data_IF_387961987399
#
_entry.id   IF_387961987399
#
_cell.length_a   1.000
_cell.length_b   1.000
_cell.length_c   1.000
_cell.angle_alpha   90.00
_cell.angle_beta   90.00
_cell.angle_gamma   90.00
#
_symmetry.space_group_name_H-M   'P 1'
#
loop_
_entity.id
_entity.type
_entity.pdbx_description
1 polymer ?
#
# COMPACT_ATOMS: atom_id res chain seq x y z
N UNK A 1 7.10 -12.18 14.55
CA UNK A 1 7.91 -11.70 13.57
C UNK A 1 9.25 -11.79 13.47
N UNK A 2 9.82 -11.63 12.92
CA UNK A 2 11.38 -11.53 13.53
C UNK A 2 11.82 -10.41 13.28
N UNK A 3 12.48 -9.42 13.93
CA UNK A 3 12.53 -7.88 14.21
C UNK A 3 14.18 -7.40 13.62
N UNK A 4 13.66 -6.83 12.17
CA UNK A 4 14.46 -5.98 10.83
C UNK A 4 14.92 -4.81 11.33
N UNK A 5 14.51 -4.18 12.44
CA UNK A 5 15.08 -2.57 12.84
C UNK A 5 16.41 -2.29 12.01
N UNK A 6 17.54 -3.37 12.61
CA UNK A 6 18.95 -3.30 12.17
C UNK A 6 19.05 -2.90 10.84
N UNK A 7 18.35 -3.93 9.91
CA UNK A 7 18.21 -4.43 8.45
C UNK A 7 17.99 -3.15 7.70
N UNK A 8 16.42 -2.90 8.02
CA UNK A 8 15.94 -1.66 7.68
C UNK A 8 16.16 -0.09 7.64
N UNK A 9 17.25 -0.20 8.63
CA UNK A 9 17.98 0.93 9.43
C UNK A 9 19.40 1.04 8.30
N UNK A 10 19.97 -0.17 7.82
CA UNK A 10 21.07 0.09 6.90
C UNK A 10 20.52 0.14 5.51
N UNK A 11 19.60 -0.06 4.93
CA UNK A 11 18.76 0.01 3.98
C UNK A 11 18.41 1.64 3.71
N UNK A 12 17.94 1.94 4.22
CA UNK A 12 17.58 3.47 4.05
C UNK A 12 19.01 4.15 4.38
N UNK A 13 19.87 3.91 4.58
CA UNK A 13 21.13 4.56 4.92
C UNK A 13 22.09 4.52 3.60
N UNK A 14 21.65 3.32 3.26
CA UNK A 14 22.51 2.80 1.67
C UNK A 14 21.65 3.43 0.36
N UNK A 15 19.98 3.70 0.20
CA UNK A 15 19.31 4.65 0.19
C UNK A 15 19.48 5.90 -0.08
N UNK A 16 20.39 6.59 0.58
CA UNK A 16 20.74 8.26 0.61
C UNK A 16 19.40 8.61 1.10
N UNK A 17 19.52 10.17 1.04
CA UNK A 17 18.82 11.35 1.62
C UNK A 17 17.85 11.27 0.47
N UNK A 18 16.59 11.24 0.89
CA UNK A 18 15.66 12.02 -0.13
C UNK A 18 15.61 13.07 -0.49
N UNK A 19 15.44 13.65 -1.81
CA UNK A 19 15.20 15.05 -2.28
C UNK A 19 14.13 15.72 -1.34
N UNK A 20 14.94 17.22 -0.96
CA UNK A 20 13.98 18.02 -0.56
C UNK A 20 12.73 18.54 -1.32
N UNK A 21 12.79 18.07 -2.62
CA UNK A 21 11.29 19.11 -3.68
C UNK A 21 10.97 18.04 -4.32
N UNK A 22 11.04 17.00 -3.94
CA UNK A 22 10.46 15.83 -4.65
C UNK A 22 9.81 14.44 -3.80
N UNK A 23 8.87 13.84 -3.88
CA UNK A 23 8.65 12.37 -3.38
C UNK A 23 9.73 11.63 -4.11
N UNK A 24 9.89 10.47 -3.38
CA UNK A 24 10.60 9.26 -3.53
C UNK A 24 9.76 7.87 -3.70
N UNK A 25 9.49 7.15 -4.46
CA UNK A 25 9.31 5.78 -4.87
C UNK A 25 10.01 4.59 -4.94
N UNK A 26 10.36 3.67 -3.90
CA UNK A 26 10.87 2.33 -3.92
C UNK A 26 9.62 1.46 -3.56
N UNK A 27 10.36 0.88 -5.02
CA UNK A 27 9.49 -0.87 -5.36
C UNK A 27 10.37 -1.36 -4.64
N UNK A 28 9.50 -2.68 -3.91
CA UNK A 28 10.24 -4.19 -3.20
C UNK A 28 9.42 -4.86 -4.21
N UNK A 29 9.95 -5.87 -4.68
CA UNK A 29 9.73 -6.53 -5.17
C UNK A 29 10.78 -8.12 -5.08
N UNK A 30 10.24 -9.90 -6.03
CA UNK A 30 11.12 -10.73 -5.38
C UNK A 30 10.44 -11.07 -6.67
N UNK A 31 11.78 -12.80 -6.85
CA UNK A 31 11.41 -13.34 -8.03
C UNK A 31 10.38 -14.38 -8.01
N UNK A 32 9.96 -14.74 -6.11
CA UNK A 32 9.14 -15.67 -6.12
C UNK A 32 8.30 -15.59 -4.93
N UNK A 33 7.07 -16.13 -5.08
CA UNK A 33 6.25 -15.95 -3.91
C UNK A 33 6.71 -16.72 -2.44
N UNK A 34 7.28 -16.11 -1.26
CA UNK A 34 7.42 -16.30 0.27
C UNK A 34 9.23 -15.89 0.38
N UNK A 35 9.52 -14.86 -0.98
CA UNK A 35 10.85 -14.82 -0.71
C UNK A 35 10.56 -13.34 1.11
N UNK A 36 9.47 -13.23 1.27
CA UNK A 36 9.38 -12.17 2.52
C UNK A 36 9.42 -10.60 2.01
N UNK A 37 9.33 -10.19 0.67
CA UNK A 37 9.30 -8.91 0.07
C UNK A 37 7.97 -8.13 0.98
N UNK A 38 7.20 -8.48 1.11
CA UNK A 38 5.83 -7.91 1.86
C UNK A 38 6.25 -7.36 3.41
N UNK A 39 7.02 -8.48 4.12
CA UNK A 39 7.38 -8.05 5.46
C UNK A 39 8.82 -6.76 5.74
N UNK A 40 9.62 -7.43 4.20
CA UNK A 40 10.69 -6.12 4.04
C UNK A 40 9.68 -4.53 3.81
N UNK A 41 9.03 -4.62 2.62
CA UNK A 41 8.28 -3.38 2.75
C UNK A 41 7.67 -3.00 3.42
N UNK A 42 7.11 -3.19 4.50
CA UNK A 42 6.31 -3.42 5.45
C UNK A 42 7.54 -2.48 7.04
N UNK A 43 8.09 -3.28 6.89
CA UNK A 43 8.83 -3.26 8.17
C UNK A 43 10.38 -1.93 7.91
N UNK A 44 10.39 -1.56 6.50
CA UNK A 44 11.09 -0.31 5.82
C UNK A 44 10.21 1.18 6.16
N UNK A 45 8.98 1.07 5.71
CA UNK A 45 7.85 1.62 5.80
C UNK A 45 7.83 2.28 7.09
N UNK A 46 7.66 1.13 8.31
CA UNK A 46 7.10 1.55 9.47
C UNK A 46 8.63 2.40 9.93
N UNK A 47 10.08 1.90 9.47
CA UNK A 47 10.61 2.36 9.71
C UNK A 47 11.01 3.98 9.49
N UNK A 48 11.08 4.19 8.13
CA UNK A 48 10.84 5.43 7.59
C UNK A 48 9.52 6.62 7.80
N UNK A 49 8.62 6.16 8.54
CA UNK A 49 7.35 6.69 9.07
C UNK A 49 7.77 7.09 10.18
N UNK A 50 8.72 6.60 10.97
CA UNK A 50 9.31 7.23 12.47
C UNK A 50 10.22 8.06 12.12
N UNK A 51 11.14 7.86 11.07
CA UNK A 51 12.60 8.58 10.58
C UNK A 51 12.02 9.96 9.68
N UNK A 52 11.67 9.89 8.54
CA UNK A 52 11.38 10.85 7.67
C UNK A 52 10.62 12.19 8.19
N UNK A 53 10.76 13.26 7.13
CA UNK A 53 10.04 15.08 7.54
C UNK A 53 8.55 14.29 7.68
N UNK A 54 8.35 13.88 6.41
CA UNK A 54 7.10 13.79 5.37
C UNK A 54 6.38 12.52 5.95
N UNK A 55 5.43 12.37 5.76
CA UNK A 55 4.54 11.09 5.65
C UNK A 55 4.68 9.97 4.93
N UNK A 56 5.07 8.96 5.20
CA UNK A 56 5.31 7.47 4.46
C UNK A 56 3.74 7.44 3.89
N UNK A 57 3.90 6.49 2.25
CA UNK A 57 2.85 5.51 1.78
C UNK A 57 3.21 4.16 1.57
N UNK A 58 2.56 3.18 2.00
CA UNK A 58 3.45 2.10 1.08
C UNK A 58 2.12 1.53 0.49
N UNK A 59 2.14 1.78 -0.67
CA UNK A 59 1.32 0.54 -1.57
C UNK A 59 1.55 -0.71 -1.59
N UNK A 60 -0.03 -1.48 -1.37
CA UNK A 60 0.23 -3.07 -1.92
C UNK A 60 -0.07 -2.74 -3.01
N UNK A 61 1.04 -3.29 -4.00
CA UNK A 61 0.94 -3.65 -5.41
C UNK A 61 0.39 -4.89 -5.33
N UNK A 62 0.09 -5.82 -4.71
CA UNK A 62 -0.07 -7.33 -5.04
C UNK A 62 -1.60 -7.03 -5.28
N UNK A 63 -1.81 -7.19 -6.42
CA UNK A 63 -3.22 -7.43 -6.86
C UNK A 63 -3.95 -8.91 -6.60
N UNK A 64 -3.13 -9.87 -6.33
CA UNK A 64 -3.45 -11.19 -6.43
C UNK A 64 -3.42 -11.54 -4.67
N UNK A 65 -2.56 -11.22 -4.00
CA UNK A 65 -2.56 -11.40 -2.53
C UNK A 65 -2.35 -10.15 -1.87
N UNK A 66 -3.31 -9.65 -1.56
CA UNK A 66 -2.88 -7.96 -0.58
C UNK A 66 -2.95 -8.35 1.02
N UNK A 67 -2.43 -8.18 1.71
CA UNK A 67 -2.14 -7.91 2.84
C UNK A 67 -1.51 -7.41 4.10
N UNK A 68 -0.93 -6.29 3.30
CA UNK A 68 -0.45 -5.29 4.22
C UNK A 68 -1.01 -4.75 5.42
N UNK A 69 -2.25 -4.22 4.44
CA UNK A 69 -2.99 -3.68 6.21
C UNK A 69 -3.48 -4.33 7.03
N UNK A 70 -3.55 -5.36 6.62
CA UNK A 70 -4.31 -6.67 7.31
C UNK A 70 -3.05 -6.72 8.73
N UNK A 71 -1.53 -7.06 8.25
CA UNK A 71 -0.70 -7.50 9.05
C UNK A 71 -0.11 -6.35 9.81
N UNK A 72 -0.06 -5.11 9.14
CA UNK A 72 0.07 -3.89 9.98
C UNK A 72 -0.84 -3.84 11.16
N UNK A 73 -2.25 -4.06 10.47
CA UNK A 73 -3.61 -3.92 11.86
C UNK A 73 -3.40 -5.47 13.32
N UNK A 74 -2.78 -6.62 12.67
CA UNK A 74 -2.70 -7.88 13.69
C UNK A 74 -1.46 -6.88 14.11
N UNK A 75 -0.41 -5.73 14.30
CA UNK A 75 0.79 -5.12 15.23
C UNK A 75 0.38 -4.30 15.50
N UNK A 76 -0.81 -3.85 16.76
CA UNK A 76 -1.09 -2.87 17.26
C UNK A 76 0.35 -2.15 18.13
N UNK A 77 0.88 -2.70 18.44
CA UNK A 77 2.14 -2.64 20.04
C UNK A 77 3.23 -1.47 18.36
N UNK A 78 3.17 -2.46 17.44
CA UNK A 78 4.37 -2.46 16.46
C UNK A 78 3.64 -1.00 15.31
N UNK A 79 2.78 -0.42 14.65
CA UNK A 79 2.23 -0.04 14.32
C UNK A 79 0.98 1.19 14.67
N UNK A 80 0.93 0.77 15.77
CA UNK A 80 -0.72 1.34 16.47
C UNK A 80 -1.82 1.39 15.99
N UNK A 81 -3.09 1.84 16.71
CA UNK A 81 -3.84 1.42 16.02
C UNK A 81 -4.42 2.29 14.70
N UNK A 82 -5.02 1.59 13.95
CA UNK A 82 -5.73 1.77 12.50
C UNK A 82 -6.90 2.88 12.74
N UNK A 83 -6.54 4.27 11.83
CA UNK A 83 -7.49 5.33 11.74
C UNK A 83 -8.48 4.85 11.08
N UNK A 84 -9.56 6.26 10.61
CA UNK A 84 -10.39 6.00 9.77
C UNK A 84 -9.79 6.05 8.28
N UNK A 85 -10.27 5.42 7.33
CA UNK A 85 -9.76 5.12 6.35
C UNK A 85 -10.43 6.63 5.37
N UNK A 86 -9.40 6.28 4.66
CA UNK A 86 -9.73 7.83 3.44
C UNK A 86 -9.50 7.60 2.17
N UNK A 87 -9.86 8.19 1.03
CA UNK A 87 -9.95 8.26 -0.41
C UNK A 87 -8.04 7.44 -1.03
N UNK A 88 -7.70 7.24 -1.45
CA UNK A 88 -6.33 6.94 -1.54
C UNK A 88 -5.89 7.70 -3.33
N UNK A 89 -7.18 8.32 -3.58
CA UNK A 89 -6.57 8.53 -5.31
C UNK A 89 -6.79 10.18 -5.42
N UNK A 90 -6.34 11.21 -5.01
CA UNK A 90 -6.65 12.25 -5.18
C UNK A 90 -7.13 12.78 -6.42
N UNK A 91 -6.65 12.54 -7.46
CA UNK A 91 -6.69 12.96 -8.87
C UNK A 91 -8.35 11.94 -9.47
N UNK A 92 -8.49 10.51 -9.00
CA UNK A 92 -9.24 9.76 -9.05
C UNK A 92 -8.55 8.92 -10.19
N UNK A 93 -7.23 8.77 -10.39
CA UNK A 93 -6.74 7.47 -11.06
C UNK A 93 -6.38 6.14 -10.00
N UNK A 94 -6.35 5.20 -10.85
CA UNK A 94 -5.87 4.06 -10.32
C UNK A 94 -4.85 3.50 -11.40
N UNK A 95 -3.78 2.76 -10.32
CA UNK A 95 -3.26 1.35 -10.77
C UNK A 95 -3.36 0.28 -11.70
N UNK A 96 -4.75 0.33 -11.17
CA UNK A 96 -5.33 -0.92 -11.52
C UNK A 96 -6.52 -0.55 -12.32
N UNK A 97 -7.34 -1.91 -13.23
CA UNK A 97 -8.07 -1.57 -14.18
C UNK A 97 -9.19 -3.19 -13.71
N UNK A 98 -10.81 -3.24 -13.29
CA UNK A 98 -11.51 -3.81 -13.35
C UNK A 98 -12.03 -4.59 -14.27
N UNK A 99 -12.45 -5.60 -15.00
CA UNK A 99 -13.18 -6.29 -15.73
C UNK A 99 -13.81 -7.94 -15.28
N UNK A 100 -14.94 -7.98 -15.65
CA UNK A 100 -16.29 -6.60 -16.00
C UNK A 100 -16.19 -5.23 -14.72
N UNK A 101 -16.13 -4.09 -15.60
CA UNK A 101 -16.59 -3.02 -14.92
C UNK A 101 -17.47 -3.27 -13.12
N UNK A 102 -17.29 -2.71 -12.22
CA UNK A 102 -18.02 -2.74 -10.95
C UNK A 102 -18.95 -2.44 -10.74
N UNK A 103 -20.29 -2.33 -10.35
CA UNK A 103 -20.92 -1.06 -10.05
C UNK A 103 -21.59 -1.36 -8.53
N UNK A 104 -21.82 -0.01 -8.27
CA UNK A 104 -22.73 -0.19 -6.55
C UNK A 104 -24.09 -1.00 -7.14
N UNK A 105 -24.82 -1.03 -5.83
CA UNK A 105 -25.80 -1.38 -5.51
C UNK A 105 -27.21 -0.54 -5.82
N UNK A 106 -26.98 0.32 -6.48
CA UNK A 106 -28.01 1.40 -7.17
C UNK A 106 -27.73 0.99 -9.40
N UNK A 107 -26.47 0.54 -9.45
CA UNK A 107 -26.44 -0.03 -10.68
C UNK A 107 -25.47 0.82 -11.21
N UNK A 108 -24.81 1.71 -11.05
CA UNK A 108 -23.71 2.85 -11.50
C UNK A 108 -22.33 2.19 -11.29
N UNK A 109 -21.89 2.42 -12.32
CA UNK A 109 -20.61 1.72 -12.79
C UNK A 109 -19.73 2.56 -11.58
N UNK A 110 -18.54 1.68 -10.88
CA UNK A 110 -17.49 2.09 -9.83
C UNK A 110 -16.65 2.37 -10.73
N UNK A 111 -15.91 3.66 -10.19
CA UNK A 111 -14.04 3.84 -10.67
C UNK A 111 -13.24 3.23 -9.70
N UNK A 112 -11.99 2.46 -10.63
CA UNK A 112 -11.57 1.96 -9.99
C UNK A 112 -10.69 2.72 -8.75
N UNK A 113 -10.49 3.77 -8.94
CA UNK A 113 -10.10 4.86 -7.68
C UNK A 113 -10.94 4.88 -6.57
N UNK A 114 -12.72 4.42 -6.59
CA UNK A 114 -13.73 3.96 -5.73
C UNK A 114 -13.45 2.86 -4.78
N UNK A 115 -12.39 2.01 -5.39
CA UNK A 115 -12.53 0.84 -4.99
C UNK A 115 -10.78 1.10 -4.05
N UNK A 116 -9.93 1.99 -3.91
CA UNK A 116 -8.80 2.38 -2.92
C UNK A 116 -8.92 3.06 -1.89
N UNK A 117 -8.94 2.63 -1.19
CA UNK A 117 -8.93 3.07 0.59
C UNK A 117 -7.50 3.45 0.90
N UNK A 118 -6.91 4.07 1.70
CA UNK A 118 -5.72 4.33 2.62
C UNK A 118 -6.58 4.17 4.39
N UNK A 119 -5.55 4.13 5.26
CA UNK A 119 -5.42 3.99 6.55
C UNK A 119 -4.09 4.24 7.02
N UNK A 120 -4.91 5.57 7.85
CA UNK A 120 -3.27 6.00 8.83
C UNK A 120 -2.60 5.38 9.89
N UNK A 121 -1.67 4.77 10.38
CA UNK A 121 -1.27 4.12 11.39
C UNK A 121 -0.12 5.32 11.70
N UNK A 122 0.47 4.36 12.83
CA UNK A 122 1.44 5.28 13.95
C UNK A 122 1.37 7.19 13.98
N UNK A 123 0.41 7.19 14.02
CA UNK A 123 -0.34 8.83 14.23
C UNK A 123 -0.23 9.78 13.03
N UNK A 124 -0.61 8.47 11.85
CA UNK A 124 -0.57 9.67 10.89
C UNK A 124 1.04 9.47 9.93
N UNK A 125 1.76 8.99 10.13
CA UNK A 125 2.90 9.13 9.53
C UNK A 125 2.88 7.67 8.96
N UNK A 126 2.31 6.58 8.94
CA UNK A 126 2.31 5.71 7.60
C UNK A 126 1.03 5.53 7.28
N UNK A 127 0.94 6.13 5.85
CA UNK A 127 -0.41 5.67 5.58
C UNK A 127 -0.13 4.10 5.08
N UNK A 128 -1.22 3.10 4.68
CA UNK A 128 -1.41 1.67 3.93
C UNK A 128 -2.38 1.88 3.16
N UNK A 129 -1.97 1.21 1.72
CA UNK A 129 -3.25 1.47 0.89
C UNK A 129 -3.72 -0.18 1.71
N UNK A 130 -5.54 -0.10 0.72
CA UNK A 130 -6.23 -1.22 0.75
C UNK A 130 -7.09 -1.33 -0.46
N UNK A 131 -6.85 -1.96 -1.50
CA UNK A 131 -8.25 -2.48 -2.23
C UNK A 131 -8.64 -3.86 -1.42
N UNK A 132 -10.54 -3.37 -1.28
CA UNK A 132 -11.43 -4.79 -0.99
C UNK A 132 -11.43 -5.79 -2.10
N UNK A 133 -10.22 -6.64 -2.65
CA UNK A 133 -10.92 -7.44 -3.11
C UNK A 133 -11.71 -8.50 -2.89
N UNK A 134 -12.43 -8.45 -1.51
CA UNK A 134 -13.71 -9.35 -0.89
C UNK A 134 -14.91 -8.60 -1.61
N UNK A 135 -14.56 -7.53 -2.30
CA UNK A 135 -15.83 -6.56 -2.65
C UNK A 135 -16.19 -6.90 -4.23
N UNK A 136 -14.92 -7.80 -4.64
CA UNK A 136 -15.18 -8.03 -6.31
C UNK A 136 -16.18 -9.51 -6.65
N UNK A 137 -17.18 -9.35 -7.54
CA UNK A 137 -17.94 -10.28 -7.72
C UNK A 137 -17.30 -11.15 -8.63
N UNK A 138 -17.84 -12.57 -8.46
CA UNK A 138 -17.80 -13.86 -9.29
C UNK A 138 -17.66 -13.60 -10.75
N UNK A 139 -16.55 -13.73 -10.96
CA UNK A 139 -16.07 -13.21 -13.01
C UNK A 139 -15.25 -11.95 -12.53
N UNK A 140 -15.26 -10.88 -11.56
CA UNK A 140 -14.49 -10.03 -11.97
C UNK A 140 -13.03 -10.09 -11.78
N UNK A 141 -12.00 -9.83 -12.65
CA UNK A 141 -10.43 -9.83 -12.81
C UNK A 141 -10.41 -8.64 -12.56
N UNK A 142 -8.65 -8.48 -11.66
CA UNK A 142 -8.12 -7.00 -11.35
C UNK A 142 -6.64 -7.28 -12.50
N UNK A 143 -6.19 -6.24 -12.70
CA UNK A 143 -5.08 -6.10 -13.51
C UNK A 143 -4.72 -5.00 -13.79
N UNK A 144 -2.98 -5.06 -13.42
CA UNK A 144 -2.04 -3.41 -13.74
C UNK A 144 -2.23 -2.55 -14.71
N UNK A 145 -2.87 -1.43 -15.03
CA UNK A 145 -2.40 -0.67 -16.30
C UNK A 145 -1.74 -0.55 -16.14
N UNK A 146 -1.32 -0.77 -18.03
CA UNK A 146 -0.08 -0.59 -18.78
C UNK A 146 -0.31 0.98 -18.59
N UNK A 147 1.26 1.44 -19.34
CA UNK A 147 1.49 2.72 -19.55
C UNK A 147 0.33 2.82 -20.92
N UNK A 148 -0.09 4.35 -21.08
CA UNK A 148 -0.68 5.03 -22.13
C UNK A 148 0.25 4.82 -23.47
N UNK A 149 -0.19 4.12 -24.11
CA UNK A 149 0.40 4.04 -25.53
C UNK A 149 0.79 6.25 -25.90
#
# INVERSE_FOLDING_TARGET
>A
MVDLTAEMGALWAALGPSPAHRGRVIQFAAASTGEGVSTVAREYARLVAVRARKPVWLIDGDLVQQGQLEAAAAEPDRFGRLGRAAQASPDGSAFFAVTPRPTNETGQILPPAALLTARPCLGGRLWITRFPMERLRSGQKVEAVGDPA
#
